data_IF_626059717784
#
_entry.id   IF_626059717784
#
_cell.length_a   1.000
_cell.length_b   1.000
_cell.length_c   1.000
_cell.angle_alpha   90.00
_cell.angle_beta   90.00
_cell.angle_gamma   90.00
#
_symmetry.space_group_name_H-M   'P 1'
#
loop_
_entity.id
_entity.type
_entity.pdbx_description
1 polymer ?
#
# COMPACT_ATOMS: atom_id res chain seq x y z
N UNK A 1 -18.56 -16.64 -27.00
CA UNK A 1 -19.26 -15.92 -25.48
C UNK A 1 -19.17 -14.34 -25.53
N UNK A 2 -20.23 -13.64 -25.12
CA UNK A 2 -19.96 -12.35 -24.48
C UNK A 2 -20.18 -12.31 -23.25
N UNK A 3 -18.59 -11.91 -22.88
CA UNK A 3 -18.58 -11.77 -21.29
C UNK A 3 -19.06 -10.62 -21.20
N UNK A 4 -20.15 -10.70 -19.82
CA UNK A 4 -20.58 -9.85 -19.48
C UNK A 4 -20.26 -8.76 -18.69
N UNK A 5 -19.09 -8.08 -18.53
CA UNK A 5 -18.70 -7.28 -17.39
C UNK A 5 -19.34 -6.33 -16.85
N UNK A 6 -19.70 -6.75 -15.35
CA UNK A 6 -20.44 -5.70 -14.50
C UNK A 6 -18.99 -4.87 -13.66
N UNK A 7 -18.01 -5.31 -13.47
CA UNK A 7 -17.25 -4.54 -12.39
C UNK A 7 -15.69 -4.99 -13.56
N UNK A 8 -15.03 -4.05 -13.36
CA UNK A 8 -13.31 -3.97 -13.97
C UNK A 8 -12.38 -3.04 -12.60
N UNK A 9 -12.00 -4.29 -11.95
CA UNK A 9 -10.32 -3.44 -11.37
C UNK A 9 -9.59 -3.54 -11.89
N UNK A 10 -8.76 -2.71 -11.92
CA UNK A 10 -7.14 -2.09 -12.36
C UNK A 10 -6.20 -1.65 -11.28
N UNK A 11 -5.18 -2.20 -11.57
CA UNK A 11 -4.01 -1.14 -11.08
C UNK A 11 -3.48 0.17 -11.35
N UNK A 12 -2.86 0.71 -10.44
CA UNK A 12 -2.65 1.82 -10.59
C UNK A 12 -1.05 2.82 -11.51
N UNK A 13 0.07 2.24 -10.49
CA UNK A 13 1.28 2.04 -10.77
C UNK A 13 1.83 1.01 -12.08
N UNK A 14 2.10 1.33 -13.55
CA UNK A 14 2.42 0.66 -14.25
C UNK A 14 1.58 0.40 -15.13
N UNK A 15 -0.01 0.35 -14.86
CA UNK A 15 -1.23 -0.02 -15.38
C UNK A 15 -2.20 1.05 -15.78
N UNK A 16 -2.50 1.68 -14.90
CA UNK A 16 -3.65 2.95 -15.26
C UNK A 16 -2.70 4.43 -15.73
N UNK A 17 -1.86 4.17 -14.74
CA UNK A 17 -1.31 6.06 -14.96
C UNK A 17 0.04 5.76 -15.72
N UNK A 18 -0.01 6.65 -16.28
CA UNK A 18 1.46 6.52 -17.24
C UNK A 18 3.34 7.38 -16.41
N UNK A 19 4.08 7.05 -17.09
CA UNK A 19 5.32 7.79 -16.24
C UNK A 19 5.17 8.93 -15.99
N UNK A 20 4.19 9.96 -16.17
CA UNK A 20 4.30 11.13 -15.62
C UNK A 20 3.00 10.90 -14.14
N UNK A 21 2.08 9.87 -14.24
CA UNK A 21 1.23 9.47 -13.38
C UNK A 21 0.11 10.14 -13.15
N UNK A 22 -0.09 10.39 -14.42
CA UNK A 22 -1.48 10.49 -14.84
C UNK A 22 -2.22 9.79 -15.61
N UNK A 23 -3.48 9.48 -16.05
CA UNK A 23 -4.45 9.16 -16.73
C UNK A 23 -4.57 9.38 -18.25
N UNK A 24 -4.33 8.86 -18.94
CA UNK A 24 -3.90 9.07 -20.36
C UNK A 24 -5.31 9.34 -21.21
N UNK A 25 -5.14 10.12 -21.94
CA UNK A 25 -6.55 10.85 -22.53
C UNK A 25 -7.53 9.61 -23.15
N UNK A 26 -7.24 8.83 -23.95
CA UNK A 26 -7.48 7.25 -24.66
C UNK A 26 -8.32 6.72 -23.45
N UNK A 27 -7.24 6.66 -22.23
CA UNK A 27 -8.03 5.74 -21.24
C UNK A 27 -9.00 6.04 -20.63
N UNK A 28 -9.15 7.90 -20.11
CA UNK A 28 -10.25 8.43 -19.85
C UNK A 28 -11.96 8.16 -20.71
N UNK A 29 -11.65 8.19 -22.23
CA UNK A 29 -12.15 7.49 -22.79
C UNK A 29 -12.75 6.44 -22.41
N UNK A 30 -12.40 5.82 -22.47
CA UNK A 30 -12.36 3.98 -22.45
C UNK A 30 -13.11 4.24 -20.90
N UNK A 31 -12.86 4.46 -19.95
CA UNK A 31 -13.66 4.65 -18.51
C UNK A 31 -14.36 4.96 -18.56
N UNK A 32 -14.70 6.31 -19.00
CA UNK A 32 -16.01 7.00 -19.18
C UNK A 32 -16.78 6.51 -19.85
N UNK A 33 -16.87 5.61 -21.15
CA UNK A 33 -18.00 4.42 -22.14
C UNK A 33 -18.02 3.55 -20.73
N UNK A 34 -16.71 3.22 -19.90
CA UNK A 34 -17.20 1.86 -19.35
C UNK A 34 -18.35 2.27 -18.61
N UNK A 35 -18.45 3.37 -17.57
CA UNK A 35 -19.03 4.25 -16.55
C UNK A 35 -20.63 4.44 -17.05
N UNK A 36 -20.45 4.93 -18.27
CA UNK A 36 -22.01 4.90 -18.72
C UNK A 36 -22.62 3.84 -19.32
N UNK A 37 -22.08 2.74 -19.06
CA UNK A 37 -22.84 1.29 -19.72
C UNK A 37 -22.52 0.78 -18.35
N UNK A 38 -22.72 1.24 -17.51
CA UNK A 38 -23.44 0.74 -15.97
C UNK A 38 -21.83 -0.12 -15.57
N UNK A 39 -20.80 -0.18 -16.16
CA UNK A 39 -20.06 -0.84 -15.61
C UNK A 39 -19.50 -0.07 -14.15
N UNK A 40 -19.10 -0.65 -13.01
CA UNK A 40 -18.72 -0.16 -12.03
C UNK A 40 -16.75 -0.48 -12.51
N UNK A 41 -16.06 0.22 -12.01
CA UNK A 41 -14.68 0.81 -11.84
C UNK A 41 -14.10 0.85 -10.58
N UNK A 42 -12.98 0.11 -10.61
CA UNK A 42 -12.30 -0.29 -9.18
C UNK A 42 -11.35 -0.04 -9.12
N UNK A 43 -10.14 1.31 -8.51
CA UNK A 43 -8.90 0.97 -8.63
C UNK A 43 -8.17 -0.01 -7.39
N UNK A 44 -7.21 -0.89 -7.46
CA UNK A 44 -6.87 -1.81 -6.89
C UNK A 44 -5.16 -1.74 -6.79
N UNK A 45 -4.88 -1.58 -5.24
CA UNK A 45 -3.56 -0.95 -5.38
C UNK A 45 -3.11 -1.32 -3.94
N UNK A 46 -1.71 -1.52 -4.01
CA UNK A 46 -0.99 -1.62 -2.39
C UNK A 46 -0.75 0.18 -1.73
N UNK A 47 -1.39 1.00 -2.53
CA UNK A 47 -1.28 2.13 -1.65
C UNK A 47 -2.70 2.19 -0.88
N UNK A 48 -2.24 3.17 0.46
CA UNK A 48 -3.34 3.42 1.23
C UNK A 48 -4.59 4.59 0.24
N UNK A 49 -5.64 4.78 1.02
CA UNK A 49 -6.22 6.03 0.59
C UNK A 49 -5.87 6.96 0.22
N UNK A 50 -5.18 7.92 1.21
CA UNK A 50 -4.84 8.95 1.04
C UNK A 50 -3.35 9.16 -0.02
N UNK A 51 -2.97 8.00 -0.27
CA UNK A 51 -1.84 8.10 -1.52
C UNK A 51 -2.35 7.63 -2.80
N UNK A 52 -3.57 7.88 -3.26
CA UNK A 52 -4.62 7.64 -4.76
C UNK A 52 -4.42 9.03 -5.11
N UNK A 53 -3.57 9.01 -6.37
CA UNK A 53 -3.90 10.79 -7.22
C UNK A 53 -5.40 11.00 -6.89
N UNK A 54 -5.45 12.42 -6.69
CA UNK A 54 -6.68 13.01 -7.01
C UNK A 54 -7.59 12.55 -8.21
N UNK A 55 -6.56 12.60 -9.31
CA UNK A 55 -7.38 12.41 -10.30
C UNK A 55 -7.63 11.03 -10.79
N UNK A 56 -7.86 9.89 -9.66
CA UNK A 56 -7.85 9.08 -9.86
C UNK A 56 -9.76 8.92 -8.33
N UNK A 57 -9.31 9.47 -7.54
CA UNK A 57 -10.27 9.46 -6.68
C UNK A 57 -11.46 10.39 -6.79
N UNK A 58 -11.33 11.69 -8.15
CA UNK A 58 -12.53 12.24 -8.33
C UNK A 58 -13.27 11.61 -10.30
N UNK A 59 -12.45 11.07 -10.13
CA UNK A 59 -12.79 10.29 -11.90
C UNK A 59 -14.72 9.71 -11.61
N UNK A 60 -15.35 10.46 -12.68
CA UNK A 60 -16.65 9.94 -12.65
C UNK A 60 -17.18 8.13 -12.51
N UNK A 61 -17.55 8.13 -11.60
CA UNK A 61 -18.00 6.26 -11.19
C UNK A 61 -16.68 5.42 -10.53
N UNK A 62 -15.77 6.34 -10.23
CA UNK A 62 -14.93 5.72 -9.12
C UNK A 62 -15.70 6.18 -8.02
N UNK A 63 -16.16 5.35 -7.36
CA UNK A 63 -16.94 5.04 -5.77
C UNK A 63 -16.11 4.54 -4.73
N UNK A 64 -15.60 3.36 -5.21
CA UNK A 64 -14.89 2.84 -4.00
C UNK A 64 -13.29 2.32 -4.67
N UNK A 65 -12.45 2.02 -3.80
CA UNK A 65 -10.95 1.56 -3.94
C UNK A 65 -10.37 0.20 -2.97
N UNK A 66 -9.71 -0.83 -3.71
CA UNK A 66 -9.28 -1.57 -3.13
C UNK A 66 -7.75 -1.31 -2.39
N UNK A 67 -7.56 -1.05 -1.30
CA UNK A 67 -6.53 -0.34 -0.77
C UNK A 67 -5.50 -1.51 -0.04
N UNK A 68 -4.19 -1.07 0.31
CA UNK A 68 -2.91 -1.60 0.93
C UNK A 68 -2.82 -3.12 0.36
N UNK A 69 -3.26 -3.59 -0.60
CA UNK A 69 -3.13 -4.78 -1.20
C UNK A 69 -3.72 -5.65 -0.65
N UNK A 70 -5.45 -5.00 -0.83
CA UNK A 70 -6.76 -5.69 -0.66
C UNK A 70 -6.91 -5.74 0.68
N UNK A 71 -6.36 -5.46 2.14
CA UNK A 71 -6.53 -5.09 3.28
C UNK A 71 -7.86 -4.07 3.53
N UNK A 72 -8.34 -3.27 2.67
CA UNK A 72 -9.41 -2.07 2.65
C UNK A 72 -10.07 -2.29 1.57
N UNK A 73 -11.39 -2.02 1.61
CA UNK A 73 -12.65 -1.75 0.27
C UNK A 73 -13.03 -0.48 1.16
N UNK A 74 -12.55 0.56 0.17
CA UNK A 74 -12.89 2.31 0.88
C UNK A 74 -13.98 3.18 -0.02
N UNK A 75 -15.04 3.51 0.73
CA UNK A 75 -15.63 4.71 -0.37
C UNK A 75 -14.43 5.68 0.14
N UNK A 76 -14.71 6.16 -1.60
CA UNK A 76 -13.30 7.29 -2.09
C UNK A 76 -13.96 8.25 -1.63
N UNK A 77 -15.34 8.85 -1.41
CA UNK A 77 -15.56 10.35 -1.08
C UNK A 77 -15.51 10.60 0.40
N UNK A 78 -16.35 9.42 1.31
CA UNK A 78 -16.46 10.20 2.58
C UNK A 78 -15.88 9.07 3.39
N UNK A 79 -13.71 8.39 2.74
CA UNK A 79 -12.88 7.14 3.92
C UNK A 79 -14.27 6.13 4.41
N UNK A 80 -15.24 5.98 4.45
CA UNK A 80 -16.11 5.09 4.58
C UNK A 80 -15.27 3.73 4.65
N UNK A 81 -14.86 2.76 5.31
CA UNK A 81 -14.24 1.31 5.39
C UNK A 81 -16.03 0.58 4.89
N UNK A 82 -15.72 -0.13 4.06
CA UNK A 82 -16.92 -0.99 3.58
C UNK A 82 -16.23 -2.50 4.07
N UNK A 83 -15.27 -3.07 3.94
CA UNK A 83 -14.11 -4.08 4.04
C UNK A 83 -13.21 -3.68 4.98
N UNK A 84 -12.95 -4.88 5.97
CA UNK A 84 -11.01 -4.61 6.03
C UNK A 84 -10.89 -6.06 6.74
N UNK A 85 -9.71 -6.31 5.97
CA UNK A 85 -8.90 -7.82 7.19
C UNK A 85 -7.52 -7.36 7.23
N UNK A 86 -7.13 -7.19 8.48
CA UNK A 86 -6.07 -6.57 9.17
C UNK A 86 -5.16 -7.51 9.89
N UNK A 87 -3.73 -7.31 9.58
CA UNK A 87 -2.80 -8.21 10.57
C UNK A 87 -3.06 -7.90 12.05
N UNK A 88 -2.96 -9.17 12.25
CA UNK A 88 -3.53 -8.76 14.23
C UNK A 88 -2.05 -7.75 14.51
N UNK A 89 -2.38 -7.47 15.69
CA UNK A 89 -1.52 -6.16 16.54
C UNK A 89 -0.10 -7.30 16.97
N UNK A 90 -0.01 -8.18 17.52
CA UNK A 90 0.96 -9.07 17.85
C UNK A 90 1.67 -9.92 16.51
N UNK A 91 0.90 -9.90 15.23
CA UNK A 91 1.65 -10.47 14.32
C UNK A 91 2.43 -9.46 13.58
N UNK A 92 2.06 -8.04 13.64
CA UNK A 92 2.48 -7.13 13.52
C UNK A 92 3.90 -6.69 14.24
N UNK A 93 4.08 -6.72 15.68
CA UNK A 93 4.66 -6.72 16.64
C UNK A 93 6.04 -7.70 16.10
N UNK A 94 5.72 -8.62 15.71
CA UNK A 94 6.57 -10.21 15.33
C UNK A 94 7.46 -9.60 14.25
N UNK A 95 6.92 -9.09 12.65
CA UNK A 95 7.37 -8.59 11.77
C UNK A 95 7.91 -7.57 12.24
N UNK A 96 7.68 -6.78 13.13
CA UNK A 96 8.33 -5.41 13.32
C UNK A 96 9.83 -5.33 13.65
N UNK A 97 9.76 -6.82 15.02
CA UNK A 97 11.30 -7.06 15.47
C UNK A 97 11.69 -8.05 14.48
N UNK A 98 11.45 -8.60 13.18
CA UNK A 98 12.17 -9.19 12.28
C UNK A 98 13.24 -8.29 11.57
N UNK A 99 12.00 -7.23 10.95
CA UNK A 99 12.65 -5.77 10.50
C UNK A 99 13.64 -4.82 11.26
N UNK A 100 13.58 -4.92 12.55
CA UNK A 100 14.75 -4.22 13.03
C UNK A 100 16.07 -4.56 13.35
N UNK A 101 15.93 -5.94 12.89
CA UNK A 101 17.39 -6.55 13.02
C UNK A 101 18.22 -6.00 11.78
N UNK A 102 17.38 -5.18 10.64
CA UNK A 102 18.19 -5.17 9.25
C UNK A 102 18.54 -3.26 9.43
N UNK A 103 18.68 -2.80 8.32
CA UNK A 103 18.79 -1.45 7.97
C UNK A 103 17.73 -1.23 6.87
N UNK A 104 16.40 -1.13 7.43
CA UNK A 104 15.41 -1.00 7.13
C UNK A 104 14.70 0.23 6.76
N UNK A 105 13.82 0.97 6.16
CA UNK A 105 12.70 1.57 6.55
C UNK A 105 11.61 0.99 6.66
N UNK A 106 11.25 0.99 8.02
CA UNK A 106 10.27 0.32 8.87
C UNK A 106 9.12 1.24 8.75
N UNK A 107 8.04 0.70 7.73
CA UNK A 107 6.71 1.32 7.81
C UNK A 107 5.44 0.33 8.40
N UNK A 108 4.31 0.86 9.21
CA UNK A 108 2.78 0.63 9.46
C UNK A 108 2.04 1.18 8.96
N UNK A 109 0.79 0.58 8.58
CA UNK A 109 -0.11 1.53 8.11
C UNK A 109 -1.69 0.83 8.81
N UNK A 110 -2.53 2.24 9.40
CA UNK A 110 -3.22 2.07 10.28
C UNK A 110 -4.47 3.21 9.43
N UNK A 111 -5.50 2.82 9.12
CA UNK A 111 -6.92 3.47 8.48
C UNK A 111 -6.52 4.47 7.18
N UNK A 112 -5.71 3.68 6.69
CA UNK A 112 -5.03 4.54 5.26
C UNK A 112 -3.91 5.44 5.74
N UNK A 113 -3.75 5.95 6.73
CA UNK A 113 -2.32 6.51 7.08
C UNK A 113 -0.87 5.63 6.76
N UNK A 114 0.33 6.16 6.56
CA UNK A 114 1.47 5.19 7.15
C UNK A 114 2.38 6.18 7.84
N UNK A 115 2.80 5.53 9.06
CA UNK A 115 3.98 5.71 9.67
C UNK A 115 4.86 5.25 9.49
N UNK A 116 6.48 5.82 9.71
CA UNK A 116 7.72 5.46 9.44
C UNK A 116 8.73 5.70 10.74
N UNK A 117 9.19 5.07 11.17
CA UNK A 117 10.79 5.27 11.92
C UNK A 117 11.51 6.42 11.52
N UNK A 118 11.32 7.22 12.28
CA UNK A 118 11.91 8.36 12.29
C UNK A 118 13.43 8.87 12.11
N UNK A 119 14.40 7.66 12.37
CA UNK A 119 15.51 7.63 11.99
C UNK A 119 15.66 7.18 10.74
N UNK A 120 15.35 6.21 10.33
CA UNK A 120 15.04 5.75 8.87
C UNK A 120 14.43 6.72 7.73
N UNK A 121 13.29 7.21 8.03
CA UNK A 121 12.91 7.92 7.37
C UNK A 121 13.76 9.30 7.39
N UNK A 122 14.25 9.95 8.37
CA UNK A 122 15.54 11.08 8.05
C UNK A 122 16.55 10.92 7.10
N UNK A 123 16.72 9.38 6.56
CA UNK A 123 17.89 8.76 5.57
C UNK A 123 16.78 8.35 3.97
N UNK A 124 15.52 8.85 3.84
CA UNK A 124 14.82 8.04 3.00
C UNK A 124 15.11 8.15 1.77
N UNK A 125 15.87 8.96 1.23
CA UNK A 125 16.93 8.72 -0.13
C UNK A 125 17.82 7.83 -0.25
N UNK A 126 18.25 7.70 0.95
CA UNK A 126 18.90 5.82 0.91
C UNK A 126 18.62 4.44 0.74
N UNK A 127 16.87 4.62 0.96
CA UNK A 127 16.12 3.22 0.52
C UNK A 127 15.73 3.48 -0.62
N UNK A 128 15.09 4.55 -0.95
CA UNK A 128 14.77 4.68 -2.73
C UNK A 128 15.17 4.91 -4.04
N UNK A 129 14.75 4.00 -4.46
CA UNK A 129 15.65 3.82 -6.09
C UNK A 129 15.21 5.01 -6.82
N UNK A 130 14.33 5.59 -6.55
CA UNK A 130 14.61 7.42 -6.96
C UNK A 130 14.12 8.63 -5.96
N UNK A 131 14.24 9.62 -6.63
CA UNK A 131 13.85 11.36 -6.30
C UNK A 131 12.34 11.19 -5.42
N UNK A 132 11.59 11.19 -6.70
CA UNK A 132 10.20 11.08 -6.65
C UNK A 132 9.42 10.09 -5.75
N UNK A 133 10.34 8.99 -5.49
CA UNK A 133 9.83 8.22 -4.10
C UNK A 133 10.02 8.76 -3.28
N UNK A 134 11.46 8.99 -3.32
CA UNK A 134 11.80 9.71 -1.85
C UNK A 134 10.88 10.82 -1.60
N UNK A 135 10.12 11.78 -2.25
CA UNK A 135 9.60 12.95 -2.58
C UNK A 135 8.06 12.12 -1.88
N UNK A 136 7.55 11.17 -2.32
CA UNK A 136 6.08 10.46 -2.13
C UNK A 136 6.16 10.07 -0.82
N UNK A 137 7.44 9.26 0.14
CA UNK A 137 7.32 8.78 0.96
C UNK A 137 6.87 10.03 1.89
N UNK A 138 8.18 11.16 1.74
CA UNK A 138 8.17 11.79 3.01
C UNK A 138 6.68 12.84 2.68
N UNK A 139 6.13 12.81 1.55
CA UNK A 139 4.96 13.52 1.71
C UNK A 139 3.45 12.64 2.08
N UNK A 140 4.09 11.50 2.60
CA UNK A 140 2.39 10.57 2.78
C UNK A 140 3.02 10.04 4.00
N UNK A 141 4.08 9.58 4.20
CA UNK A 141 4.47 9.28 5.86
C UNK A 141 4.68 10.03 7.12
N UNK A 142 3.78 9.43 8.20
CA UNK A 142 4.00 10.51 9.37
C UNK A 142 5.62 9.79 10.06
N UNK A 143 6.23 10.75 10.25
CA UNK A 143 7.78 9.74 11.19
C UNK A 143 7.19 9.85 12.71
N UNK A 144 7.83 8.76 13.03
CA UNK A 144 7.36 8.25 14.38
C UNK A 144 8.79 8.06 15.59
N UNK A 145 9.25 8.38 16.24
CA UNK A 145 10.40 7.89 17.35
C UNK A 145 10.63 6.59 17.17
N UNK A 146 9.41 5.24 17.55
CA UNK A 146 9.58 4.18 17.58
C UNK A 146 8.32 3.18 17.02
N UNK A 147 8.63 2.98 16.14
CA UNK A 147 7.37 2.21 15.15
C UNK A 147 6.83 0.81 16.35
N UNK A 148 7.17 0.33 16.44
CA UNK A 148 7.32 -0.85 17.44
C UNK A 148 7.00 -0.58 18.91
N UNK A 149 7.01 0.54 19.56
CA UNK A 149 6.38 1.52 20.48
C UNK A 149 4.78 2.04 20.38
N UNK A 150 4.86 2.42 19.24
CA UNK A 150 3.73 3.17 17.86
C UNK A 150 2.62 1.65 18.17
N UNK A 151 3.10 0.82 17.68
CA UNK A 151 1.88 -0.39 17.38
C UNK A 151 1.56 -1.35 18.73
N UNK A 152 2.35 -0.97 19.89
CA UNK A 152 1.95 -1.88 20.99
C UNK A 152 1.03 -0.30 21.32
N UNK A 153 0.87 0.98 21.44
CA UNK A 153 0.32 1.79 22.25
C UNK A 153 -0.78 2.03 21.20
N UNK A 154 -0.76 2.00 19.65
CA UNK A 154 -2.38 1.99 19.55
C UNK A 154 -3.28 0.56 19.76
N UNK A 155 -2.55 -0.80 19.61
CA UNK A 155 -3.02 -2.18 20.33
C UNK A 155 -4.26 -2.34 19.42
N UNK A 156 -4.00 -2.15 18.26
CA UNK A 156 -4.86 -2.03 17.03
C UNK A 156 -4.46 -2.98 16.07
N UNK A 157 -5.35 -3.77 14.77
CA UNK A 157 -4.68 -4.20 13.86
C UNK A 157 -4.52 -3.48 13.03
N UNK A 158 -3.82 -3.85 12.03
CA UNK A 158 -2.85 -2.88 10.84
C UNK A 158 -3.66 -2.95 9.42
N UNK A 159 -3.43 -2.37 8.56
CA UNK A 159 -3.54 -2.77 7.20
C UNK A 159 -2.59 -3.23 6.51
N UNK A 160 -1.63 -3.31 6.96
CA UNK A 160 0.02 -3.72 6.28
C UNK A 160 0.98 -3.52 7.20
N UNK A 161 2.24 -4.09 7.09
CA UNK A 161 3.62 -3.63 7.76
C UNK A 161 4.54 -3.93 6.50
N UNK A 162 5.58 -3.07 6.53
CA UNK A 162 6.33 -3.17 5.20
C UNK A 162 8.13 -2.55 5.53
N UNK A 163 8.64 -3.19 5.29
CA UNK A 163 10.30 -3.07 4.98
C UNK A 163 10.79 -2.40 3.64
N UNK A 164 11.78 -1.82 3.72
CA UNK A 164 12.27 -1.00 2.65
C UNK A 164 13.82 -1.41 2.94
N UNK A 165 14.38 -2.01 2.27
CA UNK A 165 15.72 -2.56 2.76
C UNK A 165 17.04 -1.81 1.75
N UNK A 166 18.12 -1.68 2.19
CA UNK A 166 19.40 -0.90 1.48
C UNK A 166 19.52 -1.93 0.76
N UNK A 167 19.91 -3.15 1.35
CA UNK A 167 20.90 -4.51 0.95
C UNK A 167 19.73 -5.72 0.40
N UNK A 168 19.78 -6.30 -0.64
CA UNK A 168 19.53 -7.27 -0.83
C UNK A 168 19.24 -8.16 -0.64
N UNK A 169 20.75 -8.36 0.02
CA UNK A 169 20.83 -9.44 1.08
C UNK A 169 20.19 -9.81 2.21
N UNK A 170 20.19 -8.53 3.28
CA UNK A 170 19.53 -8.66 4.16
C UNK A 170 17.64 -8.87 3.77
N UNK A 171 17.49 -8.24 2.77
CA UNK A 171 16.33 -8.36 2.60
C UNK A 171 15.97 -9.58 1.80
N UNK A 172 16.31 -10.55 1.59
CA UNK A 172 16.49 -11.73 1.21
C UNK A 172 16.30 -12.54 2.84
N UNK A 173 16.95 -12.50 3.94
CA UNK A 173 16.82 -13.09 5.26
C UNK A 173 15.47 -12.48 5.91
N UNK A 174 15.42 -10.91 5.51
CA UNK A 174 14.40 -11.02 6.20
C UNK A 174 13.22 -11.57 5.94
N UNK A 175 13.03 -11.95 4.91
CA UNK A 175 12.26 -12.77 3.71
C UNK A 175 11.99 -14.01 4.59
N UNK A 176 13.08 -14.65 4.75
CA UNK A 176 13.18 -16.33 5.32
C UNK A 176 12.81 -16.45 6.58
N UNK A 177 12.73 -15.46 7.12
CA UNK A 177 12.08 -15.21 9.27
C UNK A 177 10.55 -15.03 9.09
N UNK A 178 10.71 -14.58 7.81
CA UNK A 178 8.95 -13.94 7.89
C UNK A 178 7.98 -15.47 7.58
N UNK A 179 8.91 -16.36 6.84
CA UNK A 179 8.15 -17.80 6.58
C UNK A 179 7.81 -18.29 7.63
N UNK A 180 8.53 -18.23 9.01
CA UNK A 180 7.97 -18.97 10.05
C UNK A 180 6.76 -18.02 10.67
N UNK A 181 6.33 -17.32 10.48
CA UNK A 181 5.27 -16.59 10.64
C UNK A 181 3.76 -16.66 10.28
N UNK A 182 2.94 -17.17 10.87
CA UNK A 182 1.56 -18.02 10.14
C UNK A 182 0.86 -16.86 9.83
N UNK A 183 -0.35 -17.04 8.92
CA UNK A 183 -1.75 -16.09 8.38
C UNK A 183 -1.22 -15.19 7.78
N UNK A 184 0.21 -14.75 7.26
CA UNK A 184 0.64 -13.37 6.32
C UNK A 184 0.97 -14.16 5.44
N UNK A 185 0.44 -12.97 4.50
CA UNK A 185 1.47 -13.23 3.08
C UNK A 185 1.97 -12.16 2.42
N UNK A 186 3.34 -12.47 2.18
CA UNK A 186 4.79 -11.52 1.76
C UNK A 186 4.60 -11.22 0.35
N UNK A 187 4.57 -10.13 -0.11
CA UNK A 187 4.63 -9.30 -1.70
C UNK A 187 5.66 -8.61 -1.21
N UNK A 188 6.04 -7.91 -2.55
CA UNK A 188 6.96 -6.36 -2.66
C UNK A 188 6.39 -6.28 -3.81
N UNK A 189 6.28 -4.69 -4.26
CA UNK A 189 6.15 -4.16 -5.18
C UNK A 189 7.02 -3.61 -6.17
N UNK A 190 8.28 -3.06 -4.89
CA UNK A 190 9.67 -2.71 -5.44
C UNK A 190 10.76 -4.13 -5.32
N UNK A 191 11.70 -3.80 -5.98
CA UNK A 191 12.76 -4.65 -6.01
C UNK A 191 13.18 -4.83 -4.72
N UNK A 192 13.16 -4.00 -3.60
CA UNK A 192 14.27 -3.68 -2.35
C UNK A 192 13.02 -3.78 -1.13
N UNK A 193 11.72 -4.08 -1.67
CA UNK A 193 10.96 -3.67 -0.40
C UNK A 193 10.26 -5.28 0.01
N UNK A 194 9.53 -4.98 1.29
CA UNK A 194 8.69 -6.94 1.60
C UNK A 194 7.59 -5.59 2.17
N UNK A 195 6.42 -6.08 1.66
CA UNK A 195 4.95 -5.46 2.23
C UNK A 195 4.53 -6.86 2.62
N UNK A 196 3.58 -7.08 3.71
CA UNK A 196 3.19 -8.02 4.33
C UNK A 196 1.69 -8.10 4.96
N UNK A 197 0.77 -8.89 4.64
CA UNK A 197 -0.62 -8.34 4.71
C UNK A 197 -1.31 -10.20 5.52
N UNK A 198 -2.41 -10.00 6.08
CA UNK A 198 -3.06 -10.35 6.21
C UNK A 198 -3.63 -11.98 5.27
N UNK A 199 -3.38 -13.15 5.03
CA UNK A 199 -3.29 -14.20 4.20
C UNK A 199 -4.50 -13.92 4.25
N UNK A 200 -5.58 -14.53 2.66
CA UNK A 200 -6.79 -14.93 2.19
C UNK A 200 -7.23 -16.16 2.80
#
# INVERSE_FOLDING_TARGET
MKIKCRIIGFDLDGTLLNSEKHIAEHTREVLTRAVEQGIWILPVTGRPLGGLPKEVVEFPGVQYAITANGARIMETQTGGCLYERLVPVKTAEQIMEIFSDYDALREVYYGGKGYAEAEEFSRVGEYMRSPQMAAYVRATRTPVPDILQLIREKGQDTDKVQGVFKIDEERTEARKCLEAVEGIEVTGALSNNIEVMLSA
#
